data_IF_478912338144
#
_entry.id   IF_478912338144
#
_cell.length_a   1.000
_cell.length_b   1.000
_cell.length_c   1.000
_cell.angle_alpha   90.00
_cell.angle_beta   90.00
_cell.angle_gamma   90.00
#
_symmetry.space_group_name_H-M   'P 1'
#
loop_
_entity.id
_entity.type
_entity.pdbx_description
1 polymer ?
#
# COMPACT_ATOMS: atom_id res chain seq x y z
N UNK A 1 -22.99 6.29 5.40
CA UNK A 1 -23.01 5.86 6.27
C UNK A 1 -23.32 4.46 6.88
N UNK A 2 -22.50 2.90 6.78
CA UNK A 2 -22.70 1.83 7.01
C UNK A 2 -23.12 1.75 8.51
N UNK A 3 -24.19 1.27 8.31
CA UNK A 3 -24.85 1.21 9.61
C UNK A 3 -23.97 -0.54 9.83
N UNK A 4 -23.75 -0.25 11.55
CA UNK A 4 -22.74 -1.07 12.44
C UNK A 4 -23.74 -2.26 12.38
N UNK A 5 -23.48 -4.03 12.18
CA UNK A 5 -24.38 -4.63 12.69
C UNK A 5 -24.37 -5.21 13.97
N UNK A 6 -22.89 -4.61 14.73
CA UNK A 6 -22.76 -4.53 16.02
C UNK A 6 -21.63 -3.84 16.68
N UNK A 7 -22.48 -2.63 17.55
CA UNK A 7 -21.46 -1.75 18.28
C UNK A 7 -21.83 -2.19 19.98
N UNK A 8 -20.01 -2.10 20.13
CA UNK A 8 -19.99 -2.25 22.13
C UNK A 8 -19.03 -1.55 22.44
N UNK A 9 -18.66 -1.73 23.26
CA UNK A 9 -17.52 -0.45 24.38
C UNK A 9 -16.08 -0.76 23.32
N UNK A 10 -15.73 -2.11 22.87
CA UNK A 10 -14.72 -2.35 22.37
C UNK A 10 -14.55 -2.27 20.71
N UNK A 11 -15.51 -2.82 20.08
CA UNK A 11 -15.74 -2.38 18.54
C UNK A 11 -17.01 -2.02 17.64
N UNK A 12 -16.37 -1.10 16.74
CA UNK A 12 -17.59 -1.64 15.82
C UNK A 12 -17.49 -3.12 14.78
N UNK A 13 -18.55 -3.72 14.63
CA UNK A 13 -18.44 -5.04 14.10
C UNK A 13 -19.32 -4.61 12.87
N UNK A 14 -18.17 -4.70 11.64
CA UNK A 14 -19.17 -4.65 9.87
C UNK A 14 -19.45 -6.22 9.62
N UNK A 15 -20.54 -6.76 9.42
CA UNK A 15 -20.44 -8.31 8.62
C UNK A 15 -20.86 -8.02 7.12
N UNK A 16 -19.81 -7.88 6.80
CA UNK A 16 -19.36 -7.90 4.96
C UNK A 16 -19.45 -9.00 3.94
N UNK A 17 -20.79 -8.88 3.25
CA UNK A 17 -20.04 -10.51 2.86
C UNK A 17 -20.90 -9.75 1.01
N UNK A 18 -19.48 -9.55 1.05
CA UNK A 18 -18.82 -8.79 -0.35
C UNK A 18 -17.88 -9.34 -0.87
N UNK A 19 -17.75 -9.74 -2.46
CA UNK A 19 -16.71 -10.09 -3.12
C UNK A 19 -15.33 -9.57 -2.96
N UNK A 20 -15.37 -8.06 -3.07
CA UNK A 20 -14.66 -6.93 -2.22
C UNK A 20 -14.67 -6.53 -1.89
N UNK A 21 -13.86 -5.83 -0.94
CA UNK A 21 -14.19 -4.91 0.34
C UNK A 21 -13.22 -3.85 0.29
N UNK A 22 -13.82 -2.27 -0.44
CA UNK A 22 -13.03 -1.52 -0.64
C UNK A 22 -12.95 -0.66 0.86
N UNK A 23 -11.79 0.72 0.95
CA UNK A 23 -12.19 1.59 1.78
C UNK A 23 -13.15 2.20 1.42
N UNK A 24 -14.47 2.39 1.94
CA UNK A 24 -15.35 2.85 2.08
C UNK A 24 -15.37 4.42 3.10
N UNK A 25 -15.90 5.56 2.47
CA UNK A 25 -16.48 6.62 3.41
C UNK A 25 -16.93 6.23 4.71
N UNK A 26 -16.12 6.70 5.70
CA UNK A 26 -16.81 6.98 6.99
C UNK A 26 -16.44 5.92 7.83
N UNK A 27 -15.58 4.80 7.37
CA UNK A 27 -15.20 3.60 7.95
C UNK A 27 -14.27 4.44 8.97
N UNK A 28 -14.79 4.26 10.30
CA UNK A 28 -14.05 4.98 11.84
C UNK A 28 -12.83 4.04 11.96
N UNK A 29 -12.16 4.74 13.09
CA UNK A 29 -11.28 3.87 13.18
C UNK A 29 -11.76 3.00 14.21
N UNK A 30 -10.94 1.93 14.55
CA UNK A 30 -11.50 0.38 15.59
C UNK A 30 -12.54 -0.39 15.25
N UNK A 31 -12.79 -0.34 13.72
CA UNK A 31 -13.45 -1.34 13.06
C UNK A 31 -13.13 -2.53 12.67
N UNK A 32 -13.93 -3.51 13.28
CA UNK A 32 -13.95 -4.79 12.65
C UNK A 32 -14.72 -5.59 11.31
N UNK A 33 -13.79 -5.71 10.58
CA UNK A 33 -14.75 -6.30 9.11
C UNK A 33 -14.34 -7.83 9.13
N UNK A 34 -15.64 -8.24 9.64
CA UNK A 34 -15.96 -9.64 8.89
C UNK A 34 -16.47 -9.93 8.07
N UNK A 35 -15.51 -10.44 7.38
CA UNK A 35 -16.04 -11.73 5.91
C UNK A 35 -16.00 -12.90 5.56
N UNK A 36 -16.59 -13.43 4.59
CA UNK A 36 -16.35 -14.92 4.19
C UNK A 36 -14.62 -14.90 4.11
N UNK A 37 -14.31 -16.21 3.59
CA UNK A 37 -12.78 -16.43 3.27
C UNK A 37 -12.55 -16.24 1.31
N UNK A 38 -13.72 -16.40 0.87
CA UNK A 38 -14.29 -15.89 -0.55
C UNK A 38 -13.69 -13.75 -0.87
N UNK A 39 -13.75 -13.56 0.23
CA UNK A 39 -13.90 -12.18 0.22
C UNK A 39 -12.38 -11.63 0.01
N UNK A 40 -12.46 -10.25 -0.88
CA UNK A 40 -10.78 -9.87 -0.92
C UNK A 40 -10.84 -8.74 -0.72
N UNK A 41 -9.91 -7.61 -0.26
CA UNK A 41 -9.60 -6.02 0.33
C UNK A 41 -9.28 -5.25 -1.08
N UNK A 42 -9.01 -4.27 -1.09
CA UNK A 42 -8.63 -3.61 -1.75
C UNK A 42 -7.00 -3.13 -0.96
N UNK A 43 -6.40 -2.64 -1.81
CA UNK A 43 -5.10 -1.96 -1.28
C UNK A 43 -5.13 -0.79 -0.21
N UNK A 44 -6.21 0.18 -0.83
CA UNK A 44 -6.29 1.03 0.44
C UNK A 44 -6.99 0.87 2.22
N UNK A 45 -7.64 -0.57 1.41
CA UNK A 45 -8.45 -1.25 2.63
C UNK A 45 -7.20 -2.12 3.61
N UNK A 46 -6.84 -2.28 2.66
CA UNK A 46 -5.15 -3.28 3.09
C UNK A 46 -4.38 -2.22 4.11
N UNK A 47 -3.51 -1.48 3.31
CA UNK A 47 -3.09 -0.01 3.73
C UNK A 47 -3.72 0.40 5.29
N UNK A 48 -5.13 0.79 5.46
CA UNK A 48 -6.06 1.37 6.72
C UNK A 48 -5.78 0.10 7.81
N UNK A 49 -6.05 -1.42 7.42
CA UNK A 49 -5.83 -2.46 8.42
C UNK A 49 -4.30 -2.06 8.86
N UNK A 50 -3.64 -2.29 7.85
CA UNK A 50 -1.95 -1.98 8.53
C UNK A 50 -2.00 -1.03 9.67
N UNK A 51 -2.39 0.60 9.31
CA UNK A 51 -2.02 1.62 10.27
C UNK A 51 -2.92 1.21 11.76
N UNK A 52 -3.04 -0.15 11.82
CA UNK A 52 -3.86 -0.21 12.98
C UNK A 52 -5.40 0.27 12.94
N UNK A 53 -6.11 1.08 12.12
CA UNK A 53 -7.65 1.11 12.48
C UNK A 53 -8.40 0.82 12.21
N UNK A 54 -8.21 -0.59 11.31
CA UNK A 54 -9.21 -1.41 11.48
C UNK A 54 -8.82 -3.16 11.82
N UNK A 55 -9.56 -4.10 11.60
CA UNK A 55 -9.52 -5.62 12.05
C UNK A 55 -10.10 -5.99 10.93
N UNK A 56 -9.22 -6.85 9.51
CA UNK A 56 -9.63 -8.01 8.65
C UNK A 56 -10.13 -9.06 9.73
N UNK A 57 -11.06 -9.59 9.73
CA UNK A 57 -11.63 -10.82 10.46
C UNK A 57 -12.38 -11.61 9.56
N UNK A 58 -11.98 -12.75 9.45
CA UNK A 58 -11.81 -13.42 8.20
C UNK A 58 -12.44 -15.36 8.85
N UNK A 59 -13.94 -15.19 8.68
CA UNK A 59 -14.70 -16.64 8.66
C UNK A 59 -14.17 -17.43 7.55
N UNK A 60 -14.18 -19.02 8.67
CA UNK A 60 -13.83 -19.82 7.44
C UNK A 60 -14.55 -21.35 8.70
N UNK A 61 -14.71 -22.40 7.80
CA UNK A 61 -15.13 -23.55 8.74
C UNK A 61 -14.53 -23.65 9.99
N UNK A 62 -13.20 -23.30 10.21
CA UNK A 62 -12.27 -23.91 11.30
C UNK A 62 -12.14 -22.60 12.44
N UNK A 63 -13.02 -21.44 11.57
CA UNK A 63 -13.51 -20.24 12.76
C UNK A 63 -13.80 -18.91 12.31
N UNK A 64 -12.71 -18.30 13.26
CA UNK A 64 -12.25 -16.82 12.39
C UNK A 64 -10.57 -16.44 12.82
N UNK A 65 -10.50 -15.39 11.91
CA UNK A 65 -8.80 -15.62 12.02
C UNK A 65 -8.58 -13.98 11.23
N UNK A 66 -7.23 -13.52 11.58
CA UNK A 66 -7.04 -11.84 11.13
C UNK A 66 -6.67 -12.46 9.50
N UNK A 67 -7.13 -11.57 8.76
CA UNK A 67 -6.85 -12.13 7.18
C UNK A 67 -5.90 -11.57 6.72
N UNK A 68 -5.01 -10.65 7.20
CA UNK A 68 -3.98 -10.13 6.80
C UNK A 68 -2.46 -11.04 7.78
N UNK A 69 -2.43 -11.34 8.57
CA UNK A 69 -1.94 -12.19 9.65
C UNK A 69 -1.62 -13.97 9.72
N UNK A 70 -2.70 -14.13 9.65
CA UNK A 70 -3.20 -15.79 9.68
C UNK A 70 -3.28 -15.73 11.17
N UNK A 71 -3.54 -15.13 11.79
CA UNK A 71 -3.56 -15.43 13.39
C UNK A 71 -4.97 -15.86 13.77
N UNK A 72 -5.59 -16.99 14.67
CA UNK A 72 -6.76 -17.35 14.89
C UNK A 72 -6.93 -16.26 15.87
N UNK A 73 -8.56 -16.28 15.67
CA UNK A 73 -9.36 -14.84 16.65
C UNK A 73 -10.31 -15.82 17.11
N UNK A 74 -11.16 -15.05 18.67
CA UNK A 74 -12.17 -15.82 18.90
C UNK A 74 -13.15 -14.22 19.42
N UNK A 75 -14.40 -14.60 19.69
CA UNK A 75 -14.87 -13.49 20.35
C UNK A 75 -15.50 -13.64 22.05
N UNK A 76 -14.32 -12.54 22.39
CA UNK A 76 -13.86 -11.98 23.58
C UNK A 76 -14.81 -10.44 24.19
N UNK A 77 -15.60 -10.67 24.80
CA UNK A 77 -16.00 -9.18 25.50
C UNK A 77 -16.34 -8.13 24.65
N UNK A 78 -17.17 -8.73 23.88
CA UNK A 78 -17.70 -7.75 22.76
C UNK A 78 -16.55 -7.55 21.39
N UNK A 79 -15.63 -7.80 21.23
CA UNK A 79 -14.57 -7.74 20.06
C UNK A 79 -14.09 -9.25 19.35
N UNK A 80 -13.75 -9.23 18.41
CA UNK A 80 -12.44 -10.43 17.68
C UNK A 80 -11.04 -10.19 18.63
N UNK A 81 -10.76 -10.80 19.64
CA UNK A 81 -9.46 -10.64 19.79
C UNK A 81 -8.56 -12.24 19.12
N UNK A 82 -7.49 -12.15 19.17
CA UNK A 82 -6.38 -13.01 18.94
C UNK A 82 -6.46 -14.12 19.98
N UNK A 83 -6.36 -15.12 19.98
CA UNK A 83 -6.75 -16.74 20.83
C UNK A 83 -4.92 -16.85 21.35
N UNK A 84 -4.83 -16.40 22.80
CA UNK A 84 -3.34 -16.27 23.01
C UNK A 84 -2.92 -17.83 22.98
N UNK A 85 -3.60 -19.00 23.26
CA UNK A 85 -2.92 -20.26 23.06
C UNK A 85 -2.72 -20.61 21.78
N UNK A 86 -2.57 -19.58 20.32
CA UNK A 86 -2.62 -20.15 19.01
C UNK A 86 -1.10 -20.23 18.28
N UNK A 87 -0.39 -21.23 18.63
CA UNK A 87 0.64 -21.21 17.95
C UNK A 87 0.89 -21.15 16.60
N UNK A 88 -0.17 -21.71 15.89
CA UNK A 88 -0.09 -21.88 13.96
C UNK A 88 -0.86 -20.91 13.72
N UNK A 89 -0.54 -20.46 12.31
CA UNK A 89 -1.29 -20.08 11.08
C UNK A 89 -2.98 -20.36 11.50
N UNK A 90 -4.23 -19.97 10.98
CA UNK A 90 -5.57 -20.42 10.60
C UNK A 90 -5.10 -21.36 9.20
N UNK A 91 -5.74 -22.69 9.17
CA UNK A 91 -5.72 -23.70 8.07
C UNK A 91 -5.81 -22.56 6.72
N UNK A 92 -7.09 -21.73 6.68
CA UNK A 92 -7.63 -21.41 6.03
C UNK A 92 -6.61 -20.25 4.94
N UNK A 93 -5.73 -19.33 6.25
CA UNK A 93 -4.74 -18.44 5.38
C UNK A 93 -3.42 -19.52 5.10
N UNK A 94 -3.02 -20.65 5.69
CA UNK A 94 -2.14 -21.25 5.04
C UNK A 94 -2.70 -22.16 3.40
N UNK A 95 -3.70 -22.24 3.11
CA UNK A 95 -4.54 -22.67 2.02
C UNK A 95 -4.31 -21.75 1.12
N UNK A 96 -3.78 -22.11 -0.57
CA UNK A 96 -3.34 -21.64 -1.60
C UNK A 96 -4.16 -20.88 -1.85
N UNK A 97 -3.39 -19.77 -3.00
CA UNK A 97 -4.36 -18.60 -3.36
C UNK A 97 -5.35 -19.05 -4.31
N UNK A 98 -6.26 -18.59 -4.13
CA UNK A 98 -7.51 -19.09 -4.80
C UNK A 98 -7.26 -18.92 -6.71
N UNK A 99 -6.40 -18.46 -7.17
CA UNK A 99 -5.70 -18.40 -8.62
C UNK A 99 -4.25 -18.04 -8.77
N UNK A 100 -3.85 -18.27 -9.99
CA UNK A 100 -2.56 -18.51 -10.08
C UNK A 100 -2.01 -16.47 -9.78
N UNK A 101 -1.35 -15.62 -8.60
CA UNK A 101 -0.41 -15.01 -8.75
C UNK A 101 0.59 -14.73 -9.90
N UNK A 102 0.42 -13.20 -10.17
CA UNK A 102 1.43 -12.45 -10.41
C UNK A 102 2.38 -12.05 -9.78
N UNK A 103 2.37 -10.83 -10.07
CA UNK A 103 3.87 -9.89 -8.97
C UNK A 103 2.99 -8.32 -8.65
N UNK A 104 3.21 -7.53 -7.84
CA UNK A 104 3.24 -6.53 -7.58
C UNK A 104 4.71 -6.02 -7.37
N UNK A 105 4.69 -4.36 -8.33
CA UNK A 105 6.41 -4.03 -8.22
C UNK A 105 5.66 -2.52 -7.25
N UNK A 106 6.26 -2.41 -6.11
CA UNK A 106 5.53 -1.80 -5.10
C UNK A 106 7.28 -0.29 -5.17
N UNK A 107 7.02 0.77 -4.91
CA UNK A 107 7.95 1.76 -5.35
C UNK A 107 7.06 2.90 -3.76
N UNK A 108 7.81 3.08 -3.01
CA UNK A 108 8.09 4.09 -1.82
C UNK A 108 8.53 5.11 -2.20
N UNK A 109 8.04 6.66 -3.06
CA UNK A 109 8.92 7.52 -3.58
C UNK A 109 8.30 8.79 -2.40
N UNK A 110 9.67 9.07 -1.60
CA UNK A 110 9.50 10.57 -1.04
C UNK A 110 10.01 11.61 -2.10
N UNK A 111 8.84 12.62 -1.79
CA UNK A 111 9.64 13.77 -3.31
C UNK A 111 8.93 15.24 -2.92
N UNK A 112 9.14 16.04 -3.09
CA UNK A 112 8.93 17.50 -2.84
C UNK A 112 8.12 18.36 -3.93
N UNK A 113 7.53 19.10 -4.17
CA UNK A 113 7.09 19.54 -5.58
C UNK A 113 5.43 20.67 -5.07
N UNK A 114 5.89 21.77 -6.16
CA UNK A 114 4.83 22.69 -5.36
C UNK A 114 3.36 22.58 -6.21
N UNK A 115 3.02 21.14 -6.78
CA UNK A 115 1.68 20.56 -7.07
C UNK A 115 1.61 19.05 -6.61
N UNK A 116 0.57 18.64 -5.68
CA UNK A 116 0.06 17.35 -4.98
C UNK A 116 0.36 16.62 -5.91
N UNK A 117 0.31 16.38 -6.97
CA UNK A 117 -0.20 15.15 -8.19
C UNK A 117 0.95 14.69 -9.16
N UNK A 118 1.96 15.49 -8.85
CA UNK A 118 3.06 15.72 -9.97
C UNK A 118 4.03 14.60 -9.85
N UNK A 119 4.76 13.92 -8.66
CA UNK A 119 5.73 13.49 -8.53
C UNK A 119 4.55 11.84 -9.02
N UNK A 120 3.41 11.65 -8.58
CA UNK A 120 2.58 10.55 -8.56
C UNK A 120 2.13 10.49 -10.17
N UNK A 121 2.02 11.55 -10.65
CA UNK A 121 1.69 11.43 -12.21
C UNK A 121 3.11 11.06 -12.74
N UNK A 122 4.02 11.68 -13.00
CA UNK A 122 4.84 11.55 -13.11
C UNK A 122 5.70 9.90 -12.88
N UNK A 123 5.64 9.22 -11.90
CA UNK A 123 5.88 7.91 -11.92
C UNK A 123 4.66 6.35 -12.39
N UNK A 124 3.74 7.17 -12.33
CA UNK A 124 2.57 6.03 -13.66
C UNK A 124 3.07 6.20 -14.45
N UNK A 125 3.06 7.75 -15.33
CA UNK A 125 3.49 7.13 -16.46
C UNK A 125 4.58 6.85 -17.42
N UNK A 126 5.57 6.72 -16.47
CA UNK A 126 6.63 6.05 -16.80
C UNK A 126 6.84 4.73 -16.43
N UNK A 127 5.99 4.39 -15.63
CA UNK A 127 6.01 2.70 -15.44
C UNK A 127 4.76 2.23 -16.09
N UNK A 128 3.85 2.43 -16.28
CA UNK A 128 2.60 2.19 -17.06
C UNK A 128 2.16 2.76 -18.38
N UNK A 129 2.73 3.77 -18.87
CA UNK A 129 2.88 4.44 -20.04
C UNK A 129 1.30 5.69 -20.02
N UNK A 130 0.91 5.52 -19.06
CA UNK A 130 -0.54 6.63 -18.66
C UNK A 130 -0.58 6.98 -16.95
N UNK A 131 -1.36 8.37 -16.82
CA UNK A 131 -1.32 9.02 -15.89
C UNK A 131 -2.19 8.51 -14.82
N UNK A 132 -2.44 8.32 -13.81
CA UNK A 132 -4.06 8.19 -12.98
C UNK A 132 -4.90 8.55 -13.49
N UNK A 133 -6.10 7.78 -13.51
CA UNK A 133 -7.41 7.88 -14.33
C UNK A 133 -8.55 8.82 -12.86
N UNK A 134 -7.81 8.36 -11.62
CA UNK A 134 -9.35 9.47 -10.59
C UNK A 134 -8.27 9.37 -9.43
N UNK A 135 -8.67 10.02 -8.31
CA UNK A 135 -8.26 10.46 -7.29
C UNK A 135 -9.85 10.82 -6.26
N UNK A 136 -9.25 10.08 -4.75
CA UNK A 136 -10.43 10.78 -3.39
C UNK A 136 -9.59 9.96 -2.44
N UNK A 137 -10.23 10.25 -1.41
CA UNK A 137 -10.11 10.12 0.32
C UNK A 137 -10.41 8.79 0.47
N UNK A 138 -11.27 8.15 -0.69
CA UNK A 138 -12.09 6.62 0.00
C UNK A 138 -12.42 6.01 -1.48
N UNK A 139 -12.57 5.19 -1.34
CA UNK A 139 -13.33 4.38 -2.38
C UNK A 139 -14.59 4.12 -2.92
N UNK A 140 -15.73 4.46 -3.26
CA UNK A 140 -14.90 4.70 -4.65
C UNK A 140 -14.57 6.28 -4.90
N UNK A 141 -13.63 6.17 -6.15
CA UNK A 141 -12.81 7.89 -6.23
C UNK A 141 -13.94 8.89 -6.67
N UNK A 142 -14.08 10.06 -6.12
CA UNK A 142 -14.72 10.90 -6.02
C UNK A 142 -14.52 12.07 -7.64
N UNK A 143 -13.10 11.97 -7.63
CA UNK A 143 -12.58 13.12 -8.31
C UNK A 143 -11.79 12.39 -9.85
N UNK A 144 -11.70 12.88 -10.82
CA UNK A 144 -11.29 12.31 -12.23
C UNK A 144 -9.80 13.13 -11.80
N UNK A 145 -8.92 12.63 -12.14
CA UNK A 145 -7.29 12.96 -12.27
C UNK A 145 -7.27 14.42 -12.59
N UNK A 146 -6.57 15.17 -12.42
CA UNK A 146 -6.31 16.58 -12.34
C UNK A 146 -5.70 16.92 -11.00
N UNK A 147 -4.32 16.98 -11.67
CA UNK A 147 -3.39 17.53 -10.37
C UNK A 147 -3.37 18.55 -9.74
N UNK A 148 -4.24 19.77 -10.53
CA UNK A 148 -4.20 21.63 -10.39
C UNK A 148 -5.07 21.19 -8.97
N UNK A 149 -6.10 20.31 -9.22
CA UNK A 149 -7.59 20.63 -8.74
C UNK A 149 -7.07 19.39 -7.36
N UNK A 150 -5.94 18.57 -7.36
CA UNK A 150 -5.86 17.76 -6.11
C UNK A 150 -5.07 19.03 -4.94
N UNK A 151 -4.23 19.68 -5.95
CA UNK A 151 -3.60 20.57 -5.50
C UNK A 151 -4.70 21.70 -4.74
N UNK A 152 -5.02 22.32 -5.20
CA UNK A 152 -6.19 23.13 -4.47
C UNK A 152 -6.87 22.32 -3.26
N UNK A 153 -7.42 21.54 -3.58
CA UNK A 153 -8.09 20.53 -2.69
C UNK A 153 -6.84 20.84 -0.94
N UNK A 154 -5.70 20.02 -1.32
CA UNK A 154 -4.51 20.07 -0.17
C UNK A 154 -4.73 21.25 0.41
N UNK A 155 -5.01 22.68 -0.46
CA UNK A 155 -4.73 23.97 0.33
C UNK A 155 -6.11 24.99 1.02
N UNK A 156 -6.94 23.79 0.67
CA UNK A 156 -8.20 24.03 0.92
C UNK A 156 -8.57 23.60 2.67
N UNK A 157 -9.60 24.52 3.42
CA UNK A 157 -9.99 23.93 4.61
C UNK A 157 -10.53 22.54 5.03
N UNK A 158 -10.64 21.66 3.92
CA UNK A 158 -11.62 20.52 3.59
C UNK A 158 -10.22 19.52 3.74
N UNK A 159 -9.42 20.36 3.81
CA UNK A 159 -7.68 18.95 3.56
C UNK A 159 -7.54 18.58 4.94
N UNK A 160 -8.06 16.96 5.32
CA UNK A 160 -7.75 16.90 6.93
C UNK A 160 -6.33 16.10 6.50
N UNK A 161 -5.60 15.97 6.24
CA UNK A 161 -4.58 15.59 6.02
C UNK A 161 -4.53 13.87 5.72
N UNK A 162 -5.74 13.79 4.91
CA UNK A 162 -5.60 12.28 4.70
C UNK A 162 -5.21 11.96 3.62
N UNK A 163 -4.37 9.89 3.82
CA UNK A 163 -4.08 9.79 2.54
C UNK A 163 -4.78 9.93 1.38
N UNK A 164 -4.62 10.44 0.21
CA UNK A 164 -4.98 10.47 -1.40
C UNK A 164 -4.69 8.97 -1.80
N UNK A 165 -6.27 8.70 -2.20
CA UNK A 165 -6.21 7.28 -3.31
C UNK A 165 -6.16 7.63 -4.13
N UNK A 166 -5.28 7.47 -5.23
CA UNK A 166 -5.52 7.84 -6.84
C UNK A 166 -5.21 6.06 -7.74
N UNK A 167 -5.73 5.54 -8.78
CA UNK A 167 -5.82 4.39 -9.83
C UNK A 167 -5.78 4.86 -11.05
N UNK A 168 -4.91 3.90 -11.68
CA UNK A 168 -4.35 4.40 -12.95
C UNK A 168 -5.06 2.49 -13.90
N UNK A 169 -4.16 2.23 -14.95
CA UNK A 169 -4.49 1.06 -15.71
C UNK A 169 -3.74 -0.25 -14.81
N UNK A 170 -3.93 -1.10 -14.19
CA UNK A 170 -3.48 -2.15 -12.94
C UNK A 170 -2.40 -1.36 -12.06
N UNK A 171 -2.76 -0.28 -11.87
CA UNK A 171 -1.72 0.39 -11.10
C UNK A 171 -2.71 1.23 -9.55
N UNK A 172 -2.61 1.78 -8.65
CA UNK A 172 -2.85 2.37 -7.55
C UNK A 172 -1.80 2.60 -6.80
N UNK A 173 -2.01 4.02 -6.43
CA UNK A 173 -1.17 5.38 -5.14
C UNK A 173 -1.98 5.46 -4.05
N UNK A 174 -1.27 5.32 -3.13
CA UNK A 174 -1.57 6.05 -1.43
C UNK A 174 -0.57 6.99 -1.26
N UNK A 175 -0.55 8.42 -1.10
CA UNK A 175 -0.14 9.04 -1.50
C UNK A 175 -0.41 10.27 -0.15
N UNK A 176 0.80 10.16 1.35
CA UNK A 176 0.59 11.29 2.42
C UNK A 176 0.92 12.45 1.66
N UNK A 177 0.03 13.75 1.59
CA UNK A 177 0.53 14.94 1.38
C UNK A 177 0.57 15.94 2.53
N UNK A 178 1.80 16.45 2.63
CA UNK A 178 2.11 17.25 4.01
C UNK A 178 2.87 19.02 3.18
N UNK A 179 1.22 19.92 3.33
CA UNK A 179 1.95 21.33 2.56
C UNK A 179 3.11 21.53 3.79
N UNK A 180 3.91 22.16 3.05
CA UNK A 180 5.15 23.21 3.67
C UNK A 180 5.02 24.17 3.38
N UNK A 181 6.21 25.38 3.86
CA UNK A 181 6.18 26.56 3.13
C UNK A 181 6.76 27.03 1.41
N UNK A 182 7.10 26.29 1.15
CA UNK A 182 7.82 25.77 0.15
C UNK A 182 7.67 24.95 -1.31
N UNK A 183 6.69 24.40 -0.88
CA UNK A 183 5.89 23.32 -1.59
C UNK A 183 4.94 22.07 -0.83
N UNK A 184 4.56 20.87 -1.40
CA UNK A 184 4.06 20.05 -1.03
C UNK A 184 5.43 18.94 -0.69
N UNK A 185 5.20 18.18 0.64
CA UNK A 185 6.31 17.18 0.41
C UNK A 185 5.07 15.66 0.42
N UNK A 186 4.82 14.80 -0.24
CA UNK A 186 4.82 13.46 -0.79
C UNK A 186 5.54 12.49 -0.62
N UNK A 187 4.49 11.46 0.38
CA UNK A 187 4.85 10.10 0.50
C UNK A 187 4.04 9.25 -0.37
N UNK A 188 4.23 8.77 -1.08
CA UNK A 188 3.79 7.86 -1.63
C UNK A 188 3.63 6.25 -2.10
N UNK A 189 3.05 5.64 -2.08
CA UNK A 189 3.41 4.12 -2.16
C UNK A 189 2.42 3.46 -3.48
N UNK A 190 3.41 3.73 -4.58
CA UNK A 190 2.86 3.03 -5.82
C UNK A 190 2.74 1.71 -6.11
N UNK A 191 1.72 0.67 -6.09
CA UNK A 191 2.17 -0.19 -6.40
C UNK A 191 1.32 -0.27 -7.97
N UNK A 192 1.95 -1.45 -8.83
CA UNK A 192 1.28 -1.62 -10.30
C UNK A 192 1.55 -3.33 -10.39
N UNK A 193 0.16 -3.72 -10.75
CA UNK A 193 -0.28 -5.20 -10.80
C UNK A 193 0.44 -5.62 -12.13
N UNK A 194 1.23 -6.62 -12.01
CA UNK A 194 1.49 -7.70 -12.77
C UNK A 194 0.83 -8.90 -12.89
N UNK A 195 0.42 -9.28 -14.22
CA UNK A 195 -0.54 -10.55 -14.27
C UNK A 195 1.13 -12.31 -14.40
N UNK A 196 -0.12 -12.88 -14.06
CA UNK A 196 0.89 -14.56 -13.81
C UNK A 196 1.96 -14.55 -16.08
N UNK A 197 3.08 -14.55 -15.96
CA UNK A 197 3.97 -14.26 -17.05
C UNK A 197 4.72 -12.79 -17.48
N UNK A 198 3.61 -11.93 -16.89
CA UNK A 198 4.32 -10.42 -16.99
C UNK A 198 5.93 -10.34 -16.32
N UNK A 199 6.51 -9.90 -16.87
CA UNK A 199 7.59 -9.30 -16.31
C UNK A 199 7.43 -7.71 -15.79
N UNK A 200 7.83 -7.50 -14.61
CA UNK A 200 8.10 -6.14 -14.37
C UNK A 200 9.34 -5.62 -14.66
N UNK A 201 10.13 -4.39 -15.02
CA UNK A 201 10.82 -3.93 -15.55
C UNK A 201 12.14 -3.43 -14.42
N UNK A 202 12.26 -4.58 -14.06
CA UNK A 202 13.20 -4.38 -12.51
C UNK A 202 14.69 -4.08 -13.03
N UNK A 203 15.24 -4.33 -14.31
CA UNK A 203 16.33 -3.98 -14.98
C UNK A 203 16.33 -2.34 -15.44
N UNK A 204 15.47 -2.16 -15.53
CA UNK A 204 15.26 -0.74 -16.06
C UNK A 204 14.92 0.24 -14.79
N UNK A 205 14.86 -0.44 -13.93
CA UNK A 205 13.97 0.22 -13.01
C UNK A 205 15.07 1.69 -12.35
N UNK A 206 16.48 1.38 -12.26
CA UNK A 206 17.44 2.56 -11.77
C UNK A 206 17.03 3.56 -12.87
N UNK A 207 16.90 3.21 -13.92
CA UNK A 207 16.38 4.41 -14.72
C UNK A 207 15.73 4.78 -15.06
N UNK A 208 14.86 4.37 -15.00
CA UNK A 208 13.11 4.83 -14.86
C UNK A 208 13.02 5.82 -13.49
N UNK A 209 13.76 5.61 -12.64
CA UNK A 209 13.78 6.49 -11.36
C UNK A 209 14.43 7.29 -11.47
N UNK A 210 15.39 7.62 -12.10
CA UNK A 210 16.36 8.50 -12.68
C UNK A 210 15.79 9.83 -13.34
N UNK A 211 14.67 9.15 -13.94
CA UNK A 211 13.87 10.19 -14.50
C UNK A 211 12.97 11.07 -13.92
N UNK A 212 12.51 10.51 -12.45
CA UNK A 212 11.51 11.04 -11.40
C UNK A 212 12.24 12.84 -10.94
N UNK A 213 12.04 13.56 -11.47
CA UNK A 213 11.96 14.89 -10.59
C UNK A 213 11.92 14.98 -9.19
N UNK A 214 12.45 16.23 -8.64
CA UNK A 214 12.32 15.91 -7.26
C UNK A 214 12.29 15.22 -6.19
N UNK A 215 12.66 13.74 -6.34
CA UNK A 215 12.22 13.33 -5.82
C UNK A 215 13.60 13.05 -4.81
N UNK A 216 13.64 12.58 -3.76
CA UNK A 216 14.46 12.32 -2.27
C UNK A 216 14.58 10.97 -2.31
N UNK A 217 14.04 10.22 -2.39
CA UNK A 217 14.30 8.64 -2.40
C UNK A 217 13.36 7.80 -2.80
N UNK A 218 13.70 6.85 -3.42
CA UNK A 218 12.75 5.69 -3.93
C UNK A 218 13.21 4.38 -3.15
N UNK A 219 12.09 3.46 -2.40
CA UNK A 219 12.43 2.54 -2.37
C UNK A 219 11.57 1.08 -3.00
N UNK A 220 12.14 0.79 -3.69
CA UNK A 220 11.29 -0.38 -4.67
C UNK A 220 11.58 -1.60 -3.82
N UNK A 221 10.38 -2.89 -3.97
CA UNK A 221 10.56 -3.86 -3.40
C UNK A 221 9.13 -4.96 -3.98
N UNK A 222 9.53 -6.12 -4.57
CA UNK A 222 8.28 -7.17 -5.31
C UNK A 222 7.54 -7.67 -4.56
N UNK A 223 6.37 -8.05 -4.51
CA UNK A 223 6.00 -9.51 -3.79
C UNK A 223 5.15 -9.92 -4.63
N UNK A 224 4.77 -11.17 -4.84
CA UNK A 224 3.24 -11.59 -5.32
C UNK A 224 1.90 -11.31 -4.85
N UNK A 225 1.29 -11.83 -5.78
CA UNK A 225 -0.18 -10.24 -5.63
C UNK A 225 -0.94 -10.73 -7.09
N UNK A 226 -2.16 -10.30 -6.65
CA UNK A 226 -3.45 -10.48 -7.53
C UNK A 226 -2.97 -8.83 -8.81
N UNK A 227 -2.99 -9.58 -10.49
CA UNK A 227 -2.92 -8.30 -11.01
C UNK A 227 -4.01 -7.14 -10.75
N UNK A 228 -5.37 -7.45 -10.41
CA UNK A 228 -5.74 -6.40 -9.90
C UNK A 228 -6.23 -6.12 -9.04
N UNK A 229 -4.82 -5.82 -8.15
CA UNK A 229 -4.52 -5.01 -6.70
C UNK A 229 -5.42 -5.56 -5.63
N UNK A 230 -6.27 -6.68 -5.68
CA UNK A 230 -6.60 -6.61 -4.31
C UNK A 230 -6.10 -7.94 -3.75
N UNK A 231 -5.81 -8.30 -2.07
CA UNK A 231 -5.47 -9.06 -1.46
C UNK A 231 -6.81 -9.79 -0.83
N UNK A 232 -6.22 -11.08 -1.12
CA UNK A 232 -6.84 -12.41 -0.69
C UNK A 232 -6.25 -12.83 1.35
N UNK A 233 -7.45 -13.55 1.92
CA UNK A 233 -7.02 -13.81 3.44
C UNK A 233 -6.23 -14.87 3.61
N UNK A 234 -5.32 -15.24 2.81
CA UNK A 234 -4.20 -16.01 2.68
C UNK A 234 -2.71 -15.53 2.18
N UNK A 235 -1.77 -16.29 2.87
CA UNK A 235 -0.60 -16.10 3.06
C UNK A 235 -0.07 -15.96 1.02
N UNK A 236 0.45 -14.97 1.02
CA UNK A 236 1.10 -14.77 -0.11
C UNK A 236 2.85 -14.29 -0.28
N UNK A 237 3.35 -14.23 1.05
CA UNK A 237 5.23 -14.68 0.85
C UNK A 237 5.28 -13.24 1.20
N UNK A 238 6.93 -13.11 2.02
CA UNK A 238 7.29 -11.50 2.32
C UNK A 238 7.61 -11.30 0.89
N UNK A 239 7.40 -9.60 0.77
CA UNK A 239 8.23 -8.66 0.08
C UNK A 239 9.51 -8.75 -0.48
N UNK A 240 10.06 -8.56 -0.82
CA UNK A 240 11.66 -8.72 -1.45
C UNK A 240 12.20 -7.65 -2.00
N UNK A 241 12.66 -6.38 -1.47
CA UNK A 241 12.97 -5.33 -1.65
C UNK A 241 14.56 -5.65 -2.75
N UNK A 242 14.21 -4.50 -3.70
CA UNK A 242 14.60 -5.00 -4.91
C UNK A 242 16.02 -3.85 -5.26
N UNK A 243 15.51 -2.29 -4.67
CA UNK A 243 16.42 -1.52 -4.04
C UNK A 243 16.03 -0.05 -3.46
N UNK A 244 17.15 0.91 -3.22
CA UNK A 244 16.66 1.89 -2.65
C UNK A 244 17.40 3.10 -3.77
N UNK A 245 16.94 3.65 -3.92
CA UNK A 245 17.52 5.26 -4.94
C UNK A 245 17.33 6.81 -3.48
N UNK A 246 18.66 7.42 -3.42
CA UNK A 246 18.61 8.45 -2.67
C UNK A 246 19.39 9.66 -3.47
N UNK A 247 18.72 10.54 -3.54
CA UNK A 247 19.27 11.33 -4.50
C UNK A 247 20.55 12.52 -4.11
N UNK A 248 21.22 12.34 -4.88
CA UNK A 248 23.04 13.33 -4.90
C UNK A 248 23.43 12.00 -4.79
N UNK A 249 25.02 12.14 -4.66
CA UNK A 249 26.17 10.69 -5.27
C UNK A 249 26.41 10.74 -3.31
N UNK A 250 26.34 9.43 -3.29
CA UNK A 250 26.77 8.59 -1.74
C UNK A 250 27.85 7.82 -2.04
N UNK A 251 28.86 8.04 -1.35
CA UNK A 251 30.25 7.02 -1.55
C UNK A 251 30.06 5.92 -0.64
N UNK A 252 29.36 4.61 -1.27
CA UNK A 252 29.58 3.34 -0.79
C UNK A 252 30.22 2.53 -1.48
N UNK A 253 30.58 1.34 -1.10
CA UNK A 253 31.08 -0.08 -1.70
C UNK A 253 29.79 -0.61 -3.02
N UNK A 254 28.54 -0.32 -2.38
CA UNK A 254 27.47 -0.75 -3.14
C UNK A 254 26.85 -0.26 -4.33
N UNK A 255 26.50 1.26 -3.77
CA UNK A 255 26.13 2.50 -4.40
C UNK A 255 26.51 2.58 -5.42
N UNK A 256 25.90 3.04 -6.98
CA UNK A 256 26.41 3.72 -7.82
C UNK A 256 25.87 4.60 -8.79
N UNK A 257 25.76 5.58 -9.41
CA UNK A 257 25.33 6.81 -9.82
C UNK A 257 24.05 6.57 -11.09
N UNK A 258 22.72 6.88 -10.71
CA UNK A 258 21.73 6.78 -11.96
C UNK A 258 21.16 8.45 -12.51
N UNK A 259 22.02 9.08 -12.13
CA UNK A 259 21.99 10.04 -12.84
C UNK A 259 22.33 11.37 -11.71
N UNK A 260 20.93 11.86 -10.72
CA UNK A 260 20.87 12.81 -9.95
C UNK A 260 20.41 12.07 -8.54
N UNK A 261 20.76 10.87 -8.64
CA UNK A 261 20.88 9.83 -7.51
C UNK A 261 21.38 9.12 -7.71
N UNK A 262 21.70 8.38 -6.23
CA UNK A 262 22.69 6.94 -5.89
C UNK A 262 22.05 5.97 -6.02
N UNK A 263 21.69 4.95 -6.89
CA UNK A 263 21.29 3.31 -6.44
C UNK A 263 21.77 2.23 -5.40
N UNK A 264 20.80 1.78 -4.54
CA UNK A 264 21.66 1.15 -3.37
C UNK A 264 21.06 -0.52 -4.06
N UNK A 265 21.11 -1.23 -4.86
CA UNK A 265 20.85 -3.30 -5.20
C UNK A 265 20.66 -3.28 -3.91
N UNK A 266 19.50 -4.05 -3.77
CA UNK A 266 18.81 -4.78 -2.35
C UNK A 266 18.92 -6.00 -2.47
N UNK A 267 18.74 -7.25 -1.77
CA UNK A 267 18.81 -8.84 -1.71
C UNK A 267 17.57 -8.86 -0.56
N UNK A 268 17.51 -8.27 0.34
CA UNK A 268 16.79 -8.56 1.56
C UNK A 268 16.70 -7.81 2.20
N UNK A 269 15.65 -7.35 3.37
CA UNK A 269 15.81 -6.84 4.41
C UNK A 269 16.48 -6.44 5.12
N UNK A 270 17.44 -7.30 5.74
CA UNK A 270 19.01 -6.90 6.39
C UNK A 270 19.53 -6.42 5.60
N UNK A 271 19.91 -6.37 4.40
CA UNK A 271 21.03 -5.68 3.45
C UNK A 271 20.19 -3.95 3.44
N UNK A 272 18.72 -3.71 3.51
CA UNK A 272 17.92 -2.20 3.55
C UNK A 272 17.97 -1.48 4.65
N UNK A 273 18.59 -2.45 5.86
CA UNK A 273 18.73 -1.91 7.26
C UNK A 273 20.13 -1.69 7.31
N UNK A 274 21.28 -2.15 6.77
CA UNK A 274 22.45 -2.17 6.89
C UNK A 274 22.90 -0.85 5.99
N UNK A 275 22.02 -0.85 4.93
CA UNK A 275 22.32 0.40 3.78
C UNK A 275 21.76 1.52 4.68
N UNK A 276 20.72 1.39 5.29
CA UNK A 276 19.85 2.28 6.13
C UNK A 276 21.00 3.28 6.99
N UNK A 277 21.38 2.28 7.57
CA UNK A 277 22.28 2.62 9.11
C UNK A 277 23.88 3.33 8.27
N UNK A 278 24.26 2.91 7.34
CA UNK A 278 25.45 3.67 6.87
C UNK A 278 24.68 5.28 6.08
N UNK A 279 23.79 4.93 5.53
CA UNK A 279 23.30 6.37 5.00
C UNK A 279 23.23 7.98 6.28
N UNK A 280 22.87 6.83 7.42
CA UNK A 280 22.42 8.14 8.75
C UNK A 280 23.48 8.29 9.80
N UNK A 281 24.97 7.38 8.91
CA UNK A 281 26.15 7.70 9.94
C UNK A 281 27.41 7.79 8.58
N UNK A 282 27.52 8.74 8.14
CA UNK A 282 28.60 8.87 7.04
C UNK A 282 29.95 9.19 7.19
#
# INVERSE_FOLDING_TARGET
MTAADARTDRATVLLVDRAIVPLSPGMTDSVQVVTPVSARITLPMRAHILSGKATWVVRDHGGYYDGLTGRPLHWSDGAFVPVPSARDYAPGFKTPPSQLLGSHLTLVVRAKHTEAGRSLDQAMRLLTGAPPTGWGTSEPLEHRWNPAALTAYVHSPSYKARPIIAVGQRSLAITELTPESDGIAALTTLTIGYAPGETPPLQQLPTLIASLDHTASVLAHQSLGRADLTTEPRWTGKPTPIGLAVRGTRTTPQGYPIGPMTWFPLRDWPHYHQTLHHLSHP
#
